data_IF_252841177569
#
_entry.id   IF_252841177569
#
_cell.length_a   1.000
_cell.length_b   1.000
_cell.length_c   1.000
_cell.angle_alpha   90.00
_cell.angle_beta   90.00
_cell.angle_gamma   90.00
#
_symmetry.space_group_name_H-M   'P 1'
#
loop_
_entity.id
_entity.type
_entity.pdbx_description
1 polymer ?
#
# COMPACT_ATOMS: atom_id res chain seq x y z
N UNK A 1 -41.44 -35.66 30.36
CA UNK A 1 -40.60 -34.67 30.11
C UNK A 1 -39.36 -34.58 30.06
N UNK A 2 -38.77 -35.34 30.67
CA UNK A 2 -37.52 -35.25 30.56
C UNK A 2 -36.39 -36.11 28.74
N UNK A 3 -37.73 -36.85 27.81
CA UNK A 3 -36.81 -37.27 26.55
C UNK A 3 -37.17 -36.27 25.95
N UNK A 4 -38.42 -35.25 25.74
CA UNK A 4 -38.32 -34.22 25.12
C UNK A 4 -37.50 -33.22 25.25
N UNK A 5 -37.02 -32.58 26.07
CA UNK A 5 -35.94 -31.55 26.30
C UNK A 5 -34.88 -32.36 25.57
N UNK A 6 -34.42 -33.42 25.64
CA UNK A 6 -33.11 -33.82 24.80
C UNK A 6 -33.25 -34.19 23.28
N UNK A 7 -34.42 -34.18 22.74
CA UNK A 7 -34.31 -34.36 21.61
C UNK A 7 -34.49 -32.80 20.83
N UNK A 8 -35.19 -31.78 22.04
CA UNK A 8 -34.94 -30.28 21.64
C UNK A 8 -33.37 -29.74 21.49
N UNK A 9 -32.31 -30.42 22.46
CA UNK A 9 -31.05 -30.08 22.76
C UNK A 9 -30.13 -29.93 21.31
N UNK A 10 -30.53 -32.07 20.86
CA UNK A 10 -30.14 -32.67 19.56
C UNK A 10 -30.01 -32.02 18.19
N UNK A 11 -31.72 -30.60 18.49
CA UNK A 11 -31.84 -29.96 17.23
C UNK A 11 -31.24 -28.93 17.04
N UNK A 12 -30.53 -28.36 18.25
CA UNK A 12 -29.84 -26.95 18.05
C UNK A 12 -28.83 -27.04 17.77
N UNK A 13 -27.54 -28.24 18.51
CA UNK A 13 -26.16 -28.18 18.11
C UNK A 13 -25.94 -28.34 16.15
N UNK A 14 -26.96 -28.98 15.58
CA UNK A 14 -26.88 -29.02 14.37
C UNK A 14 -26.63 -27.49 13.27
N UNK A 15 -27.36 -26.86 14.43
CA UNK A 15 -27.66 -25.20 13.27
C UNK A 15 -25.87 -24.62 13.40
N UNK A 16 -24.92 -24.99 14.31
CA UNK A 16 -23.64 -24.04 14.69
C UNK A 16 -22.67 -24.63 13.01
N UNK A 17 -23.04 -24.14 12.46
CA UNK A 17 -21.71 -23.95 11.10
C UNK A 17 -22.00 -22.39 10.82
N UNK A 18 -21.18 -21.94 12.15
CA UNK A 18 -20.36 -20.46 12.40
C UNK A 18 -19.14 -20.55 12.52
N UNK A 19 -18.53 -20.77 11.31
CA UNK A 19 -17.16 -20.10 10.70
C UNK A 19 -17.04 -20.73 9.58
N UNK A 20 -17.34 -20.47 8.25
CA UNK A 20 -17.05 -20.43 6.88
C UNK A 20 -17.12 -18.97 6.47
N UNK A 21 -16.32 -17.87 7.01
CA UNK A 21 -16.28 -16.85 5.64
C UNK A 21 -15.61 -17.71 4.59
N UNK A 22 -16.13 -17.60 3.87
CA UNK A 22 -15.59 -18.26 2.12
C UNK A 22 -14.27 -17.16 1.88
N UNK A 23 -13.26 -17.88 2.47
CA UNK A 23 -11.43 -16.99 2.21
C UNK A 23 -11.52 -16.59 0.49
N UNK A 24 -11.43 -15.45 0.00
CA UNK A 24 -11.09 -14.96 -0.72
C UNK A 24 -9.64 -14.25 -1.05
N UNK A 25 -8.72 -14.25 -1.98
CA UNK A 25 -7.39 -13.93 -1.92
C UNK A 25 -7.67 -12.64 -3.64
N UNK A 26 -7.14 -11.61 -3.86
CA UNK A 26 -7.20 -11.21 -5.17
C UNK A 26 -6.15 -11.30 -6.19
N UNK A 27 -6.06 -11.61 -7.17
CA UNK A 27 -5.19 -11.98 -7.69
C UNK A 27 -5.03 -10.89 -8.86
N UNK A 28 -3.81 -10.83 -9.32
CA UNK A 28 -3.34 -9.61 -10.18
C UNK A 28 -2.38 -9.99 -11.16
N UNK A 29 -2.50 -10.35 -12.43
CA UNK A 29 -1.35 -10.23 -13.23
C UNK A 29 -0.72 -9.01 -14.03
N UNK A 30 0.78 -8.63 -13.87
CA UNK A 30 1.43 -8.19 -14.43
C UNK A 30 1.92 -7.87 -15.84
N UNK A 31 1.83 -7.17 -16.68
CA UNK A 31 2.96 -6.83 -17.98
C UNK A 31 3.39 -5.38 -17.77
N UNK A 32 4.57 -5.58 -17.88
CA UNK A 32 5.31 -3.92 -18.31
C UNK A 32 6.09 -3.99 -19.08
N UNK A 33 6.12 -3.07 -20.19
CA UNK A 33 7.16 -2.65 -21.16
C UNK A 33 7.69 -1.58 -20.96
N UNK A 34 9.20 -1.50 -20.11
CA UNK A 34 9.49 -0.20 -19.07
C UNK A 34 10.83 0.00 -20.37
N UNK A 35 10.87 1.12 -20.62
CA UNK A 35 12.78 1.44 -20.72
C UNK A 35 13.17 2.60 -20.19
N UNK A 36 14.51 1.95 -19.63
CA UNK A 36 15.57 3.17 -18.84
C UNK A 36 16.30 3.19 -19.03
N UNK A 37 16.13 5.07 -18.89
CA UNK A 37 17.97 5.85 -19.69
C UNK A 37 18.66 5.31 -18.16
N UNK A 38 19.73 5.02 -18.34
CA UNK A 38 21.00 4.71 -17.72
C UNK A 38 21.70 5.81 -17.55
N UNK A 39 21.82 6.45 -18.15
CA UNK A 39 22.04 7.51 -17.98
C UNK A 39 21.76 9.27 -17.19
N UNK A 40 20.68 9.30 -17.29
CA UNK A 40 19.54 10.29 -16.66
C UNK A 40 19.03 9.45 -15.73
N UNK A 41 19.17 7.91 -15.24
CA UNK A 41 18.34 7.71 -14.23
C UNK A 41 16.78 7.46 -14.36
N UNK A 42 16.28 7.98 -15.57
CA UNK A 42 14.74 7.83 -15.69
C UNK A 42 14.09 6.87 -16.94
N UNK A 43 12.89 6.59 -16.27
CA UNK A 43 12.62 5.06 -17.48
C UNK A 43 10.99 5.87 -17.67
N UNK A 44 10.55 5.50 -18.81
CA UNK A 44 8.97 5.70 -19.21
C UNK A 44 8.73 4.09 -19.82
N UNK A 45 7.58 4.16 -19.56
CA UNK A 45 6.64 2.50 -19.91
C UNK A 45 5.42 2.56 -19.74
N UNK A 46 5.02 1.45 -20.18
CA UNK A 46 3.36 1.28 -20.33
C UNK A 46 3.33 -0.19 -18.74
N UNK A 47 2.12 -0.26 -17.93
CA UNK A 47 1.73 -1.06 -17.40
C UNK A 47 0.29 -1.90 -17.60
N UNK A 48 0.21 -2.50 -17.96
CA UNK A 48 -0.78 -3.62 -18.26
C UNK A 48 -0.97 -4.24 -16.95
N UNK A 49 -2.25 -4.32 -16.51
CA UNK A 49 -2.72 -5.31 -15.48
C UNK A 49 -4.02 -5.44 -15.20
N UNK A 50 -4.41 -6.86 -15.68
CA UNK A 50 -5.63 -7.72 -14.94
C UNK A 50 -5.87 -7.58 -13.99
N UNK A 51 -6.80 -7.63 -13.01
CA UNK A 51 -7.25 -7.69 -11.49
C UNK A 51 -8.14 -8.43 -11.89
N UNK A 52 -8.06 -10.08 -10.88
CA UNK A 52 -9.16 -10.69 -10.74
C UNK A 52 -9.78 -10.64 -9.60
N UNK A 53 -11.06 -9.52 -9.38
CA UNK A 53 -12.02 -9.78 -7.81
C UNK A 53 -12.74 -11.11 -7.15
N UNK A 54 -11.97 -11.90 -6.84
CA UNK A 54 -12.95 -12.90 -6.05
C UNK A 54 -13.63 -12.66 -5.03
N UNK A 55 -14.08 -11.93 -4.25
CA UNK A 55 -14.97 -11.46 -3.55
C UNK A 55 -16.03 -11.60 -4.03
N UNK A 56 -16.92 -11.75 -3.32
CA UNK A 56 -18.75 -11.38 -3.58
C UNK A 56 -19.23 -10.34 -3.79
N UNK A 57 -18.53 -9.20 -3.50
CA UNK A 57 -18.61 -7.26 -3.26
C UNK A 57 -18.08 -7.00 -4.19
N UNK A 58 -18.71 -5.68 -4.74
CA UNK A 58 -17.94 -4.84 -6.12
C UNK A 58 -16.80 -4.30 -5.53
N UNK A 59 -15.99 -4.23 -5.91
CA UNK A 59 -14.60 -2.99 -5.84
C UNK A 59 -15.00 -2.18 -6.83
N UNK A 60 -15.02 -0.92 -5.78
CA UNK A 60 -15.59 0.35 -6.50
C UNK A 60 -14.01 1.35 -6.69
N UNK A 61 -13.08 1.23 -6.13
CA UNK A 61 -11.71 1.48 -5.74
C UNK A 61 -10.54 0.87 -5.36
N UNK A 62 -9.73 1.39 -6.23
CA UNK A 62 -8.39 0.02 -5.84
C UNK A 62 -6.70 1.06 -6.46
N UNK A 63 -6.39 0.85 -5.11
CA UNK A 63 -4.89 1.31 -4.69
C UNK A 63 -3.79 1.37 -5.23
N UNK A 64 -3.20 2.28 -5.26
CA UNK A 64 -1.87 1.72 -6.13
C UNK A 64 -0.65 2.27 -5.51
N UNK A 65 0.22 1.97 -5.12
CA UNK A 65 1.13 2.06 -4.03
C UNK A 65 2.77 2.45 -5.22
N UNK A 66 2.70 3.59 -5.11
CA UNK A 66 3.99 4.54 -6.04
C UNK A 66 4.94 4.74 -4.99
N UNK A 67 5.99 3.52 -4.27
CA UNK A 67 6.78 3.74 -3.35
C UNK A 67 7.58 4.82 -2.88
N UNK A 68 8.27 4.86 -4.42
CA UNK A 68 9.60 5.83 -4.49
C UNK A 68 9.14 7.21 -4.23
N UNK A 69 7.42 7.32 -4.43
CA UNK A 69 7.40 8.77 -4.03
C UNK A 69 7.48 9.28 -2.61
N UNK A 70 7.68 7.96 -1.28
CA UNK A 70 8.15 8.38 -0.30
C UNK A 70 9.31 8.72 -0.18
N UNK A 71 10.26 8.77 -0.87
CA UNK A 71 11.61 9.33 -1.02
C UNK A 71 12.05 10.82 -1.58
N UNK A 72 11.26 11.17 -0.91
CA UNK A 72 11.20 12.94 -1.15
C UNK A 72 11.66 13.94 -0.66
N UNK A 73 12.32 14.76 0.19
CA UNK A 73 12.06 16.45 1.01
C UNK A 73 10.22 16.46 0.43
N UNK A 74 9.63 16.55 1.92
CA UNK A 74 8.42 16.86 2.48
C UNK A 74 7.53 15.86 2.04
N UNK A 75 8.07 14.83 1.99
CA UNK A 75 7.04 13.18 1.69
C UNK A 75 6.76 12.84 3.10
N UNK A 76 5.66 12.34 3.22
CA UNK A 76 5.31 11.86 4.36
C UNK A 76 6.31 11.22 5.06
N UNK A 77 7.27 10.53 4.53
CA UNK A 77 8.68 9.16 5.13
C UNK A 77 9.22 10.69 5.77
N UNK A 78 9.93 11.37 4.94
CA UNK A 78 10.30 12.77 5.65
C UNK A 78 9.80 13.41 6.81
N UNK A 79 8.52 13.70 6.42
CA UNK A 79 8.09 14.41 7.62
C UNK A 79 7.51 13.49 9.11
N UNK A 80 7.30 12.33 8.42
CA UNK A 80 7.31 10.80 9.74
C UNK A 80 8.82 10.83 10.70
N UNK A 81 9.85 10.77 9.86
CA UNK A 81 11.18 10.32 10.39
C UNK A 81 11.65 11.72 11.19
N UNK A 82 11.13 12.82 10.78
CA UNK A 82 11.26 14.26 11.87
C UNK A 82 10.51 14.24 13.05
N UNK A 83 9.31 13.97 13.14
CA UNK A 83 8.48 13.72 13.92
C UNK A 83 8.31 12.61 14.72
N UNK A 84 8.84 11.54 14.50
CA UNK A 84 8.55 9.91 15.32
C UNK A 84 9.44 9.87 16.45
N UNK A 85 9.01 9.41 17.26
CA UNK A 85 10.00 9.14 19.08
C UNK A 85 11.37 8.40 18.64
N UNK A 86 11.10 7.16 18.01
CA UNK A 86 12.34 6.42 17.83
C UNK A 86 12.51 6.06 15.91
N UNK A 87 12.96 7.07 15.13
CA UNK A 87 13.19 6.72 13.59
C UNK A 87 13.93 5.42 13.71
N UNK A 88 14.30 5.17 12.65
CA UNK A 88 15.78 4.23 11.83
C UNK A 88 16.28 5.11 11.93
N UNK A 89 17.59 4.49 12.84
CA UNK A 89 18.93 5.60 13.16
C UNK A 89 19.90 5.34 11.66
N UNK A 90 19.24 4.80 10.71
CA UNK A 90 19.91 4.44 9.12
C UNK A 90 19.53 5.99 8.22
N UNK A 91 18.03 6.11 9.03
CA UNK A 91 17.44 7.33 7.60
C UNK A 91 17.48 8.53 8.34
N UNK A 92 18.02 8.65 9.54
CA UNK A 92 18.35 10.32 10.02
C UNK A 92 19.48 10.13 10.44
N UNK A 93 19.96 11.50 11.22
CA UNK A 93 21.28 12.13 11.49
C UNK A 93 21.10 12.43 13.22
N UNK A 94 21.33 12.36 14.08
CA UNK A 94 21.09 13.08 15.24
C UNK A 94 22.05 14.28 15.39
N UNK A 95 21.42 15.35 15.39
CA UNK A 95 22.22 16.29 15.59
C UNK A 95 22.09 17.04 17.00
N UNK A 96 21.32 16.09 18.01
CA UNK A 96 21.51 16.60 19.68
C UNK A 96 22.46 15.30 20.08
N UNK A 97 22.38 15.09 21.30
CA UNK A 97 23.35 14.52 22.20
C UNK A 97 22.35 12.76 22.43
N UNK A 98 23.38 12.12 22.89
CA UNK A 98 22.41 10.48 23.02
C UNK A 98 21.49 10.83 24.58
N UNK A 99 21.26 11.68 25.44
CA UNK A 99 20.61 11.95 25.96
C UNK A 99 19.32 12.75 25.54
N UNK A 100 19.56 14.02 24.95
CA UNK A 100 18.50 14.67 23.88
C UNK A 100 18.64 14.58 22.55
N UNK A 101 18.18 13.79 21.97
CA UNK A 101 18.21 13.64 20.51
C UNK A 101 17.79 14.62 19.82
N UNK A 102 17.94 15.08 18.53
CA UNK A 102 17.68 15.34 17.94
C UNK A 102 17.54 15.31 16.38
N UNK A 103 16.25 14.67 16.05
CA UNK A 103 16.77 13.92 15.01
C UNK A 103 16.32 14.54 13.67
N UNK A 104 17.36 14.83 12.45
CA UNK A 104 16.88 15.18 11.21
C UNK A 104 17.01 13.93 10.45
N UNK A 105 15.55 13.89 9.33
CA UNK A 105 15.48 12.99 8.61
C UNK A 105 17.00 13.37 7.59
N UNK A 106 17.08 12.26 6.63
CA UNK A 106 18.45 12.10 5.63
C UNK A 106 17.41 12.17 4.30
N UNK A 107 16.43 12.21 4.32
CA UNK A 107 15.67 12.32 2.89
C UNK A 107 15.39 13.82 2.68
N UNK A 108 15.10 15.11 3.73
CA UNK A 108 15.24 16.30 3.96
C UNK A 108 16.40 16.72 2.98
N UNK A 109 17.34 16.03 3.15
CA UNK A 109 18.63 16.54 2.38
C UNK A 109 18.66 16.50 0.94
N UNK A 110 18.06 15.31 0.69
CA UNK A 110 18.18 15.02 -0.90
C UNK A 110 17.85 15.94 -2.42
N UNK A 111 18.80 15.78 -3.13
CA UNK A 111 18.60 16.85 -4.06
C UNK A 111 17.69 16.57 -5.02
N UNK A 112 17.46 17.27 -6.03
CA UNK A 112 16.28 16.85 -7.33
C UNK A 112 17.13 15.58 -8.08
N UNK A 113 18.28 15.48 -8.22
CA UNK A 113 19.32 14.54 -9.10
C UNK A 113 18.75 12.78 -8.02
N UNK A 114 18.58 13.25 -6.75
CA UNK A 114 19.38 11.59 -5.85
C UNK A 114 17.57 11.43 -5.47
N UNK A 115 16.28 12.12 -6.05
CA UNK A 115 15.09 11.87 -5.35
C UNK A 115 14.39 10.13 -6.32
N UNK A 116 13.59 9.43 -5.78
CA UNK A 116 12.98 8.67 -6.55
C UNK A 116 11.37 9.28 -7.07
N UNK A 117 10.40 9.04 -7.99
CA UNK A 117 9.22 9.09 -8.00
C UNK A 117 9.12 8.34 -9.36
N UNK A 118 7.71 7.85 -9.14
CA UNK A 118 6.50 7.46 -10.23
C UNK A 118 5.62 8.64 -10.47
N UNK A 119 5.40 8.74 -12.11
CA UNK A 119 4.67 9.54 -12.31
C UNK A 119 3.77 8.69 -13.10
N UNK A 120 2.17 8.60 -12.91
CA UNK A 120 1.14 8.45 -13.47
C UNK A 120 0.73 9.44 -14.53
N UNK A 121 1.13 9.26 -16.04
CA UNK A 121 0.69 9.89 -16.83
C UNK A 121 -0.57 9.63 -17.64
N UNK A 122 -1.27 8.72 -17.23
CA UNK A 122 -2.55 8.36 -17.72
C UNK A 122 -3.20 7.02 -17.52
N UNK A 123 -3.78 6.26 -17.04
CA UNK A 123 -4.98 5.28 -16.48
C UNK A 123 -6.33 5.45 -17.52
N UNK A 124 -6.06 3.96 -17.95
CA UNK A 124 -7.29 3.67 -18.66
C UNK A 124 -8.23 2.20 -18.12
N UNK A 125 -9.62 2.05 -17.53
CA UNK A 125 -9.69 0.89 -17.44
C UNK A 125 -10.62 0.14 -18.76
N UNK A 126 -10.36 -0.92 -19.12
CA UNK A 126 -11.17 -1.72 -20.09
C UNK A 126 -11.19 -0.47 -21.08
N UNK A 127 -9.31 0.05 -21.84
CA UNK A 127 -9.29 1.10 -22.84
C UNK A 127 -10.32 2.47 -22.30
N UNK A 128 -10.84 2.68 -21.77
CA UNK A 128 -11.50 3.72 -21.11
C UNK A 128 -11.13 4.48 -20.56
N UNK A 129 -10.86 5.72 -20.70
CA UNK A 129 -10.22 7.06 -19.62
C UNK A 129 -10.79 6.78 -18.16
N UNK A 130 -9.94 6.64 -17.40
CA UNK A 130 -10.29 7.32 -16.19
C UNK A 130 -9.82 7.94 -15.03
N UNK A 131 -10.28 8.59 -14.50
CA UNK A 131 -9.77 9.89 -13.40
C UNK A 131 -9.22 9.06 -12.24
N UNK A 132 -8.64 9.75 -12.10
CA UNK A 132 -7.17 8.99 -10.75
C UNK A 132 -6.70 10.24 -9.96
N UNK A 133 -6.16 10.11 -8.97
CA UNK A 133 -5.41 10.65 -8.04
C UNK A 133 -4.12 10.07 -7.52
N UNK A 134 -3.12 10.87 -7.43
CA UNK A 134 -2.04 10.46 -6.49
C UNK A 134 -1.95 11.19 -5.44
N UNK A 135 -2.26 10.29 -4.55
CA UNK A 135 -2.24 10.98 -2.90
C UNK A 135 -1.17 10.89 -2.02
N UNK A 136 -0.42 11.64 -1.58
CA UNK A 136 0.13 11.15 -0.10
C UNK A 136 -0.22 9.86 0.65
N UNK A 137 0.22 9.11 1.34
CA UNK A 137 -0.44 8.43 2.20
C UNK A 137 -0.48 9.49 3.75
N UNK A 138 -1.03 9.00 4.80
CA UNK A 138 -1.14 9.63 5.81
C UNK A 138 -0.93 8.60 6.81
#
# INVERSE_FOLDING_TARGET
MRTFTFFITLLLTLSISAQNTSYWQQHVDYKMDIDMDVETYQYNGKQELTYTNYSPDTLNVVFYHLYFNAFQPNSEMDVRLQNIKDPDGRMVTNLGTKEAPIYESRISKLQNHEIGFIKVNSLKQDSVNVKFETIGTI
#
